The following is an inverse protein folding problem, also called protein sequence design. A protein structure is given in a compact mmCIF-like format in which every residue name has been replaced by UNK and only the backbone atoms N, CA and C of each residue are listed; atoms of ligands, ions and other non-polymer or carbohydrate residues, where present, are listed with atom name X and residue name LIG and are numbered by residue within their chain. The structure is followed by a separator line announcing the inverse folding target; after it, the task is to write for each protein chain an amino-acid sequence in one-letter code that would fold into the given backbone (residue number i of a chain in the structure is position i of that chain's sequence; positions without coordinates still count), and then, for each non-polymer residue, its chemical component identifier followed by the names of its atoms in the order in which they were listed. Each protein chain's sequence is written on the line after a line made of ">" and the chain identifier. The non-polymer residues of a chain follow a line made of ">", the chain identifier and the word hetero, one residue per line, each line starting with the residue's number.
data_IF_270799090772
#
_entry.id   IF_270799090772
#
_cell.length_a   1.000
_cell.length_b   1.000
_cell.length_c   1.000
_cell.angle_alpha   90.00
_cell.angle_beta   90.00
_cell.angle_gamma   90.00
#
_symmetry.space_group_name_H-M   'P 1'
#
loop_
_entity.id
_entity.type
_entity.pdbx_description
1 polymer ?
#
# COMPACT_ATOMS: atom_id res chain seq x y z
N UNK A 1 -13.05 2.31 18.55
CA UNK A 1 -13.22 1.52 16.94
C UNK A 1 -14.26 2.93 16.80
N UNK A 2 -13.18 4.00 15.96
CA UNK A 2 -13.84 5.11 15.25
C UNK A 2 -14.32 4.75 13.94
N UNK A 3 -15.83 5.26 13.53
CA UNK A 3 -15.90 4.58 11.54
C UNK A 3 -16.17 6.35 11.22
N UNK A 4 -15.24 6.44 10.38
CA UNK A 4 -15.37 7.79 9.49
C UNK A 4 -15.85 7.68 8.24
N UNK A 5 -16.55 8.42 7.21
CA UNK A 5 -17.38 7.99 6.37
C UNK A 5 -16.77 8.67 5.59
N UNK A 6 -16.05 7.81 4.55
CA UNK A 6 -15.45 8.95 3.67
C UNK A 6 -16.36 9.63 2.80
N UNK A 7 -15.52 11.16 2.74
CA UNK A 7 -16.26 11.87 2.04
C UNK A 7 -16.62 11.73 0.29
N UNK A 8 -18.07 12.38 -0.25
CA UNK A 8 -17.85 11.64 -1.65
C UNK A 8 -17.78 12.60 -2.48
N UNK A 9 -15.61 12.98 -2.26
CA UNK A 9 -15.18 13.72 -3.13
C UNK A 9 -15.91 13.17 -4.73
N UNK A 10 -15.89 12.31 -4.95
CA UNK A 10 -16.27 11.29 -6.22
C UNK A 10 -17.58 11.09 -6.10
N UNK A 11 -18.66 11.65 -6.66
CA UNK A 11 -19.80 11.14 -6.13
C UNK A 11 -20.67 10.33 -7.81
N UNK A 12 -19.55 10.19 -8.22
CA UNK A 12 -19.82 9.84 -9.72
C UNK A 12 -19.33 8.78 -10.21
N UNK A 13 -18.24 8.30 -9.04
CA UNK A 13 -17.33 6.92 -9.77
C UNK A 13 -17.07 5.88 -8.46
N UNK A 14 -18.09 5.35 -7.91
CA UNK A 14 -18.39 4.66 -6.40
C UNK A 14 -17.37 4.48 -5.74
N UNK A 15 -17.05 3.78 -4.49
CA UNK A 15 -16.38 3.90 -3.84
C UNK A 15 -14.82 3.66 -3.74
N UNK A 16 -14.52 4.96 -2.95
CA UNK A 16 -12.91 5.49 -3.49
C UNK A 16 -12.55 4.43 -2.36
N UNK A 17 -11.14 3.99 -2.86
CA UNK A 17 -9.70 3.33 -1.93
C UNK A 17 -8.99 4.37 -0.91
N UNK A 18 -8.82 4.04 0.51
CA UNK A 18 -7.98 4.83 0.75
C UNK A 18 -6.63 3.99 0.44
N UNK A 19 -5.84 4.94 0.29
CA UNK A 19 -4.60 4.58 0.37
C UNK A 19 -3.20 4.69 1.59
N UNK A 20 -3.42 6.00 2.10
CA UNK A 20 -2.75 5.85 3.93
C UNK A 20 -3.92 6.84 4.31
N UNK A 21 -3.45 6.72 5.97
CA UNK A 21 -3.53 8.09 6.87
C UNK A 21 -2.48 8.51 6.95
N UNK A 22 -1.81 9.26 7.01
CA UNK A 22 -0.37 10.34 7.44
C UNK A 22 -0.97 11.12 8.26
N UNK A 23 -0.47 11.29 9.41
CA UNK A 23 -0.54 12.32 10.40
C UNK A 23 -2.10 13.38 10.59
N UNK A 24 -2.92 12.41 10.06
CA UNK A 24 -4.32 12.65 10.24
C UNK A 24 -5.25 13.03 9.31
N UNK A 25 -4.35 13.30 8.18
CA UNK A 25 -4.53 13.15 6.64
C UNK A 25 -4.33 11.94 6.20
N UNK A 26 -6.27 11.75 5.37
CA UNK A 26 -6.54 10.71 4.48
C UNK A 26 -6.52 10.98 3.31
N UNK A 27 -5.23 10.12 2.46
CA UNK A 27 -5.17 10.16 1.08
C UNK A 27 -6.19 9.11 0.88
N UNK A 28 -6.79 9.24 -0.30
CA UNK A 28 -7.57 8.21 -1.07
C UNK A 28 -7.66 8.41 -2.36
N UNK A 29 -7.90 7.51 -3.49
CA UNK A 29 -8.83 7.59 -4.96
C UNK A 29 -9.41 6.71 -5.47
N UNK A 30 -10.05 7.10 -6.22
CA UNK A 30 -10.98 6.80 -7.56
C UNK A 30 -10.00 6.49 -8.52
N UNK A 31 -10.53 5.34 -9.12
CA UNK A 31 -9.96 5.05 -10.70
C UNK A 31 -10.97 4.58 -11.36
N UNK A 32 -11.28 5.61 -12.00
CA UNK A 32 -12.28 5.66 -13.25
C UNK A 32 -11.44 5.48 -14.89
N UNK A 33 -11.33 3.99 -15.31
CA UNK A 33 -10.46 4.19 -16.36
C UNK A 33 -11.11 5.17 -17.32
N UNK A 34 -10.05 6.22 -17.57
CA UNK A 34 -8.62 5.37 -17.75
C UNK A 34 -7.44 6.36 -16.66
N UNK A 35 -8.49 7.47 -16.17
CA UNK A 35 -7.48 8.21 -15.15
C UNK A 35 -7.56 7.91 -13.45
N UNK A 36 -7.16 8.50 -12.73
CA UNK A 36 -7.17 8.24 -11.59
C UNK A 36 -7.21 9.99 -10.76
N UNK A 37 -8.32 10.03 -9.87
CA UNK A 37 -8.35 11.25 -9.17
C UNK A 37 -8.40 10.74 -8.06
N UNK A 38 -7.67 11.91 -7.10
CA UNK A 38 -6.89 11.74 -5.94
C UNK A 38 -7.71 12.94 -4.78
N UNK A 39 -7.81 12.34 -3.86
CA UNK A 39 -8.03 13.10 -2.75
C UNK A 39 -7.53 13.35 -1.41
N UNK A 40 -7.27 14.60 -0.57
CA UNK A 40 -7.22 14.64 0.73
C UNK A 40 -7.99 15.04 1.43
N UNK A 41 -8.28 14.48 2.49
CA UNK A 41 -9.03 14.95 3.37
C UNK A 41 -8.10 15.04 5.01
N UNK A 42 -8.99 16.31 5.42
CA UNK A 42 -8.46 16.36 7.01
C UNK A 42 -9.88 15.70 7.93
N UNK A 43 -10.52 14.73 8.34
CA UNK A 43 -11.92 14.56 9.24
C UNK A 43 -12.01 15.60 10.02
N UNK A 44 -10.43 16.25 10.69
CA UNK A 44 -11.15 17.05 11.84
C UNK A 44 -11.18 18.40 11.33
N UNK A 45 -11.25 19.25 10.60
CA UNK A 45 -11.25 20.29 10.12
C UNK A 45 -12.34 19.83 8.72
N UNK A 46 -12.45 18.96 8.37
CA UNK A 46 -13.55 18.82 7.44
C UNK A 46 -13.12 19.20 5.63
N UNK A 47 -12.06 19.31 6.18
CA UNK A 47 -11.24 19.97 4.35
C UNK A 47 -10.97 19.01 3.80
N UNK A 48 -11.14 19.30 2.22
CA UNK A 48 -10.90 18.73 1.20
C UNK A 48 -9.87 19.03 0.01
N UNK A 49 -9.40 18.50 -0.60
CA UNK A 49 -8.32 19.00 -1.63
C UNK A 49 -8.37 17.47 -2.87
N UNK A 50 -8.28 18.19 -3.99
CA UNK A 50 -8.00 17.22 -5.08
C UNK A 50 -7.41 17.60 -5.41
N UNK A 51 -6.51 16.46 -5.56
CA UNK A 51 -4.63 16.98 -6.47
C UNK A 51 -4.90 16.63 -8.27
N UNK A 52 -4.71 17.58 -8.41
CA UNK A 52 -4.27 18.28 -10.27
C UNK A 52 -4.04 17.01 -10.47
N UNK A 53 -4.46 16.62 -11.93
CA UNK A 53 -3.96 15.43 -12.95
C UNK A 53 -2.27 15.63 -13.14
N UNK A 54 -1.57 14.34 -12.95
CA UNK A 54 -0.13 14.44 -13.52
C UNK A 54 0.28 14.98 -15.07
N UNK A 55 1.26 15.23 -14.63
CA UNK A 55 1.88 16.22 -15.83
C UNK A 55 2.49 15.57 -17.24
N UNK A 56 1.43 14.22 -17.48
CA UNK A 56 2.18 13.57 -18.95
C UNK A 56 0.80 13.32 -19.54
N UNK A 57 0.90 13.52 -20.88
CA UNK A 57 -0.11 13.79 -21.79
C UNK A 57 -0.39 11.93 -22.10
N UNK A 58 -1.63 11.75 -22.97
CA UNK A 58 -1.65 10.79 -23.68
C UNK A 58 -0.82 10.61 -25.12
N UNK A 59 -0.53 9.22 -25.44
CA UNK A 59 0.60 9.09 -26.34
C UNK A 59 0.24 7.91 -27.47
N UNK A 60 -0.43 8.52 -28.59
CA UNK A 60 -0.94 7.88 -29.95
C UNK A 60 -0.83 6.42 -29.51
N UNK A 61 -1.84 5.70 -30.05
CA UNK A 61 -1.44 4.39 -30.18
C UNK A 61 -0.89 3.54 -28.88
N UNK A 62 -0.86 3.75 -27.55
CA UNK A 62 -1.09 3.50 -26.40
C UNK A 62 -2.39 3.95 -25.12
N UNK A 63 -2.44 2.90 -24.86
CA UNK A 63 -3.62 3.02 -23.69
C UNK A 63 -2.32 3.74 -22.25
N UNK A 64 -3.33 4.73 -21.41
CA UNK A 64 -2.70 4.92 -20.51
C UNK A 64 -2.82 4.66 -19.22
N UNK A 65 -2.31 4.51 -18.39
CA UNK A 65 -2.59 3.86 -17.11
C UNK A 65 -1.80 4.72 -15.84
N UNK A 66 -2.65 4.75 -14.94
CA UNK A 66 -1.99 5.34 -13.78
C UNK A 66 -1.98 4.10 -12.69
N UNK A 67 -1.38 4.30 -11.73
CA UNK A 67 -1.24 3.78 -10.23
C UNK A 67 -0.50 4.39 -9.23
N UNK A 68 -1.47 4.79 -8.09
CA UNK A 68 -1.05 4.98 -7.03
C UNK A 68 -0.13 4.51 -6.21
N UNK A 69 1.07 4.65 -5.39
CA UNK A 69 2.30 3.94 -4.91
C UNK A 69 2.48 4.49 -3.86
N UNK A 70 2.58 5.84 -3.50
CA UNK A 70 2.28 6.07 -2.06
C UNK A 70 1.89 7.60 -1.54
N UNK A 71 1.54 8.10 -0.22
CA UNK A 71 1.42 8.72 0.45
C UNK A 71 1.68 8.86 1.49
N UNK A 72 2.76 10.14 1.95
CA UNK A 72 3.16 10.51 3.23
C UNK A 72 3.62 12.03 3.30
N UNK A 73 4.13 12.01 4.90
CA UNK A 73 4.89 13.44 5.13
C UNK A 73 6.18 13.28 5.30
N UNK A 74 6.44 14.23 4.41
CA UNK A 74 7.75 14.66 4.17
C UNK A 74 8.58 15.68 5.78
N UNK A 75 8.73 15.06 6.22
CA UNK A 75 9.29 15.52 7.52
C UNK A 75 10.57 17.23 7.65
N UNK A 76 11.40 16.77 6.61
CA UNK A 76 12.49 17.31 6.04
C UNK A 76 12.36 18.66 5.57
N UNK A 77 11.36 18.72 4.76
CA UNK A 77 10.97 19.87 4.05
C UNK A 77 9.37 20.50 4.33
N UNK A 78 8.60 19.68 5.32
CA UNK A 78 7.62 19.75 5.71
C UNK A 78 6.59 19.87 4.89
N UNK A 79 6.33 18.94 3.89
CA UNK A 79 5.53 18.37 2.98
C UNK A 79 4.69 17.13 3.13
N UNK A 80 3.13 17.11 2.65
CA UNK A 80 2.77 15.87 2.07
C UNK A 80 2.65 15.90 0.74
N UNK A 81 3.62 14.61 0.32
CA UNK A 81 3.57 14.63 -0.90
C UNK A 81 3.10 12.80 -1.62
N UNK A 82 2.51 12.62 -2.85
CA UNK A 82 2.01 11.40 -3.15
C UNK A 82 3.17 11.60 -4.67
N UNK A 83 3.06 9.99 -4.47
CA UNK A 83 3.58 9.73 -5.93
C UNK A 83 2.95 8.70 -7.00
N UNK A 84 3.05 8.63 -8.00
CA UNK A 84 2.43 8.09 -8.74
C UNK A 84 3.16 7.22 -9.93
N UNK A 85 3.06 6.42 -10.73
CA UNK A 85 3.50 5.89 -11.90
C UNK A 85 2.62 6.05 -13.07
N UNK A 86 3.06 6.24 -14.17
CA UNK A 86 2.40 6.64 -15.07
C UNK A 86 2.62 5.59 -16.01
N UNK A 87 2.15 4.42 -16.89
CA UNK A 87 2.41 3.83 -17.74
C UNK A 87 1.57 3.16 -19.16
N UNK A 88 2.32 3.31 -20.06
CA UNK A 88 1.29 3.22 -21.56
C UNK A 88 1.81 1.85 -22.35
N UNK A 89 0.63 1.22 -22.93
CA UNK A 89 0.58 -0.02 -22.70
C UNK A 89 0.00 -0.28 -24.86
N UNK A 90 0.27 -1.17 -25.46
CA UNK A 90 -0.10 -1.26 -26.66
C UNK A 90 -1.29 -1.86 -26.53
N UNK A 91 -1.96 -2.47 -26.33
CA UNK A 91 -3.19 -3.41 -25.67
C UNK A 91 -3.03 -3.82 -24.82
N UNK A 92 -4.23 -3.52 -23.33
CA UNK A 92 -4.23 -4.06 -22.08
C UNK A 92 -4.30 -5.94 -22.15
N UNK A 93 -4.92 -6.13 -23.05
CA UNK A 93 -5.59 -7.31 -22.85
C UNK A 93 -4.20 -8.59 -23.83
N UNK A 94 -2.94 -7.48 -23.78
CA UNK A 94 -1.71 -8.21 -24.01
C UNK A 94 -0.63 -8.30 -22.55
N UNK A 95 -0.69 -9.29 -22.16
CA UNK A 95 0.25 -9.32 -21.01
C UNK A 95 2.16 -8.74 -21.06
N UNK A 96 2.29 -7.94 -22.02
CA UNK A 96 3.13 -7.13 -22.16
C UNK A 96 4.15 -6.22 -21.39
N UNK A 97 5.21 -6.05 -21.41
CA UNK A 97 5.78 -5.27 -20.85
C UNK A 97 5.51 -3.77 -21.02
N UNK A 98 5.32 -2.55 -20.08
CA UNK A 98 4.61 -1.15 -20.49
C UNK A 98 5.62 -0.79 -21.80
N UNK A 99 5.63 0.10 -22.56
CA UNK A 99 6.49 0.60 -23.75
C UNK A 99 7.09 1.73 -23.16
N UNK A 100 6.64 2.73 -21.74
CA UNK A 100 7.30 3.65 -21.20
C UNK A 100 6.55 3.67 -20.02
N UNK A 101 7.36 4.10 -18.87
CA UNK A 101 7.22 4.14 -17.41
C UNK A 101 7.18 5.35 -16.86
N UNK A 102 6.67 6.74 -16.27
CA UNK A 102 6.76 7.77 -15.88
C UNK A 102 6.53 7.88 -14.45
N UNK A 103 7.51 7.95 -13.81
CA UNK A 103 7.44 8.04 -11.95
C UNK A 103 6.94 9.91 -11.41
N UNK A 104 6.43 10.09 -10.55
CA UNK A 104 5.81 11.47 -10.46
C UNK A 104 5.59 11.73 -9.65
N UNK A 105 6.20 12.75 -8.34
CA UNK A 105 5.76 13.00 -7.30
C UNK A 105 4.71 14.39 -6.94
N UNK A 106 3.80 14.23 -6.22
CA UNK A 106 3.44 15.92 -6.28
C UNK A 106 3.73 16.14 -4.79
N UNK A 107 4.09 17.28 -4.59
CA UNK A 107 3.75 18.49 -3.85
C UNK A 107 2.30 19.08 -2.89
N UNK A 108 2.08 19.07 -1.88
CA UNK A 108 1.25 19.92 -1.22
C UNK A 108 1.51 21.06 -1.23
N UNK A 109 2.81 21.15 -0.98
CA UNK A 109 3.31 22.53 -0.51
C UNK A 109 3.51 23.36 -1.87
N UNK A 110 3.77 22.95 -2.82
CA UNK A 110 3.87 23.56 -4.07
C UNK A 110 2.66 23.60 -4.55
N UNK A 111 1.96 22.76 -4.84
CA UNK A 111 1.06 21.97 -5.53
C UNK A 111 0.99 21.74 -7.09
N UNK A 112 1.96 21.41 -6.93
CA UNK A 112 2.59 21.11 -8.52
C UNK A 112 3.56 19.48 -8.41
N UNK A 113 3.29 18.83 -9.38
CA UNK A 113 3.60 17.29 -10.04
C UNK A 113 5.07 17.54 -10.55
N UNK A 114 6.45 16.84 -10.19
CA UNK A 114 7.52 16.67 -10.62
C UNK A 114 7.81 15.46 -11.12
N UNK A 115 8.43 15.26 -11.98
CA UNK A 115 8.75 13.90 -12.78
C UNK A 115 10.13 13.64 -11.55
N UNK A 116 10.00 11.90 -11.65
CA UNK A 116 11.58 11.64 -10.91
C UNK A 116 12.20 10.91 -12.11
N UNK A 117 13.81 11.39 -12.03
CA UNK A 117 14.66 10.60 -13.01
C UNK A 117 14.96 9.24 -12.36
N UNK A 118 14.15 8.20 -12.23
CA UNK A 118 14.44 7.14 -11.44
C UNK A 118 13.48 5.85 -12.09
N UNK A 119 14.56 5.04 -12.25
CA UNK A 119 14.34 3.68 -12.99
C UNK A 119 13.96 2.81 -11.61
N UNK A 120 12.42 2.83 -11.17
CA UNK A 120 12.63 2.42 -10.29
C UNK A 120 11.36 0.97 -11.29
N UNK A 121 11.65 0.32 -10.28
CA UNK A 121 10.63 -1.19 -10.05
C UNK A 121 8.91 -0.82 -9.89
N UNK A 122 8.22 -1.23 -10.83
CA UNK A 122 6.87 -1.20 -10.84
C UNK A 122 6.09 -1.69 -9.62
N UNK A 123 5.05 -1.39 -8.99
CA UNK A 123 4.21 -2.27 -8.04
C UNK A 123 3.70 -3.33 -8.10
N UNK A 124 3.96 -4.47 -8.07
CA UNK A 124 2.78 -5.57 -8.58
C UNK A 124 1.60 -5.41 -8.31
N UNK A 125 0.46 -5.45 -9.36
CA UNK A 125 -0.95 -5.16 -8.40
C UNK A 125 -1.35 -6.86 -8.02
N UNK A 126 -0.64 -7.28 -6.87
CA UNK A 126 -1.23 -8.42 -5.87
C UNK A 126 -1.66 -7.86 -4.49
N UNK A 127 -3.10 -7.63 -5.23
CA UNK A 127 -4.23 -7.29 -3.66
C UNK A 127 -3.78 -6.39 -2.70
N UNK A 128 -4.85 -6.51 -1.80
CA UNK A 128 -5.39 -5.34 -0.93
C UNK A 128 -4.06 -4.96 0.01
N UNK A 129 -3.43 -3.79 0.07
CA UNK A 129 -2.52 -3.38 0.86
C UNK A 129 -1.18 -3.42 0.83
N UNK A 130 -0.70 -3.16 -0.30
CA UNK A 130 0.34 -3.24 -0.99
C UNK A 130 1.39 -2.19 -0.47
N UNK A 131 1.37 -1.21 0.29
CA UNK A 131 2.26 0.11 0.44
C UNK A 131 1.93 0.09 1.82
N UNK A 132 2.40 0.81 2.26
CA UNK A 132 3.04 1.50 3.92
C UNK A 132 3.91 2.46 4.30
N UNK A 133 3.30 3.75 5.10
CA UNK A 133 4.40 4.70 4.96
C UNK A 133 4.80 4.14 6.59
N UNK A 134 6.38 4.90 6.74
CA UNK A 134 7.01 4.80 8.09
C UNK A 134 7.86 6.01 7.49
N UNK A 135 7.65 7.23 8.82
CA UNK A 135 9.04 8.06 9.16
C UNK A 135 9.38 8.93 7.86
N UNK A 136 8.51 9.21 6.96
CA UNK A 136 9.18 9.99 5.67
C UNK A 136 9.49 8.87 4.55
N UNK A 137 9.06 7.78 4.63
CA UNK A 137 9.56 6.84 3.75
C UNK A 137 8.31 5.91 3.51
N UNK A 138 8.05 5.57 1.77
CA UNK A 138 7.16 5.23 1.40
C UNK A 138 7.45 3.99 0.87
N UNK A 139 6.65 2.63 1.45
CA UNK A 139 7.27 1.29 0.71
C UNK A 139 6.05 0.73 0.24
N UNK A 140 6.26 -0.11 -0.91
CA UNK A 140 5.48 -0.57 -1.56
C UNK A 140 6.16 -1.77 -2.18
N UNK A 141 5.36 -3.04 -2.91
CA UNK A 141 5.47 -3.92 -2.90
C UNK A 141 5.81 -4.03 -4.78
N UNK A 142 7.64 -5.07 -5.08
CA UNK A 142 7.41 -4.86 -6.70
C UNK A 142 8.05 -6.41 -6.83
N UNK A 143 8.69 -6.07 -8.25
CA UNK A 143 9.75 -6.79 -8.61
C UNK A 143 11.22 -6.33 -9.41
N UNK A 144 12.23 -7.03 -9.06
CA UNK A 144 13.53 -6.61 -10.10
C UNK A 144 13.73 -8.42 -10.59
N UNK A 145 14.31 -7.87 -12.07
CA UNK A 145 15.02 -9.11 -12.45
C UNK A 145 16.84 -9.63 -11.97
N UNK A 146 16.69 -10.18 -11.32
CA UNK A 146 17.75 -10.98 -10.35
C UNK A 146 19.04 -11.21 -11.57
N UNK A 147 20.15 -11.75 -11.64
CA UNK A 147 21.14 -11.59 -12.46
C UNK A 147 21.40 -12.94 -13.53
N UNK A 148 20.63 -13.81 -12.87
CA UNK A 148 19.90 -14.72 -13.37
C UNK A 148 19.11 -14.78 -13.98
N UNK A 149 18.40 -13.65 -14.55
CA UNK A 149 17.25 -13.85 -15.36
C UNK A 149 15.88 -14.07 -14.71
N UNK A 150 15.66 -14.47 -13.22
CA UNK A 150 14.71 -14.61 -12.68
C UNK A 150 13.76 -13.01 -12.03
N UNK A 151 13.03 -13.17 -12.13
CA UNK A 151 11.89 -11.96 -11.42
C UNK A 151 11.87 -12.44 -9.84
N UNK A 152 12.74 -11.29 -8.81
CA UNK A 152 12.66 -11.79 -7.47
C UNK A 152 11.98 -10.74 -7.21
N UNK A 153 11.12 -11.22 -6.38
CA UNK A 153 10.10 -9.89 -5.23
C UNK A 153 10.70 -9.09 -4.50
N UNK A 154 10.77 -7.66 -4.64
CA UNK A 154 11.58 -6.85 -3.92
C UNK A 154 10.60 -5.95 -3.02
N UNK A 155 11.07 -5.24 -1.84
CA UNK A 155 10.52 -4.38 -1.09
C UNK A 155 10.80 -3.23 -1.53
N UNK A 156 10.22 -2.46 -2.25
CA UNK A 156 11.10 -0.71 -2.63
C UNK A 156 10.80 0.28 -1.50
N UNK A 157 11.44 0.81 -1.08
CA UNK A 157 11.37 1.62 0.20
C UNK A 157 12.19 3.26 -0.36
N UNK A 158 11.18 3.91 -0.97
CA UNK A 158 11.09 5.69 -1.28
C UNK A 158 11.28 6.77 -0.58
N UNK A 159 12.49 7.41 0.00
CA UNK A 159 12.23 8.58 0.85
C UNK A 159 11.78 9.98 0.37
N UNK A 160 10.78 10.46 0.63
CA UNK A 160 10.34 11.53 0.23
C UNK A 160 11.16 12.46 0.53
N UNK A 161 11.78 13.09 1.17
CA UNK A 161 12.76 13.80 1.49
C UNK A 161 13.98 13.75 0.48
N UNK A 162 14.35 12.97 0.28
CA UNK A 162 15.68 12.95 -0.79
C UNK A 162 15.53 12.59 -1.77
N UNK A 163 14.29 11.78 -2.12
CA UNK A 163 13.65 11.43 -2.84
C UNK A 163 14.91 10.47 -4.08
N UNK A 164 14.93 9.21 -3.38
CA UNK A 164 15.85 8.19 -3.57
C UNK A 164 15.26 7.01 -3.10
N UNK A 165 15.26 5.75 -3.73
CA UNK A 165 14.79 4.62 -3.47
C UNK A 165 16.01 3.64 -3.30
N UNK A 166 15.56 2.40 -2.30
CA UNK A 166 16.03 1.51 -2.04
C UNK A 166 15.34 -0.14 -2.31
N UNK A 167 15.78 -1.13 -3.06
CA UNK A 167 15.42 -2.22 -3.03
C UNK A 167 15.59 -2.94 -1.56
N UNK A 168 15.26 -3.61 -1.38
CA UNK A 168 15.17 -4.93 -0.37
C UNK A 168 14.83 -6.29 -1.05
N UNK A 169 15.10 -7.31 -1.11
CA UNK A 169 15.18 -8.52 -1.37
C UNK A 169 14.24 -9.34 -0.37
N UNK A 170 12.88 -9.81 -0.70
CA UNK A 170 11.78 -10.88 -0.40
C UNK A 170 12.19 -12.02 -0.43
N UNK A 171 13.15 -12.55 -0.44
CA UNK A 171 13.78 -14.50 -0.48
C UNK A 171 13.23 -15.13 0.27
N UNK A 172 11.58 -15.33 0.58
CA UNK A 172 11.01 -16.48 1.38
C UNK A 172 10.30 -17.66 0.15
N UNK A 173 10.36 -17.43 -1.20
CA UNK A 173 10.01 -18.33 -2.22
C UNK A 173 10.80 -19.61 -1.75
N UNK A 174 10.64 -20.39 -1.07
CA UNK A 174 10.16 -21.64 -1.36
C UNK A 174 9.68 -21.67 -2.56
N UNK A 175 10.32 -23.06 -3.60
CA UNK A 175 10.13 -23.07 -4.71
C UNK A 175 8.59 -23.61 -5.25
N UNK A 176 7.65 -23.85 -4.07
CA UNK A 176 6.32 -24.37 -4.06
C UNK A 176 5.36 -23.75 -3.90
N UNK A 177 5.32 -22.61 -3.32
CA UNK A 177 4.10 -21.87 -2.81
C UNK A 177 3.40 -21.08 -3.71
N UNK A 178 2.62 -21.47 -4.63
CA UNK A 178 1.37 -20.91 -5.95
C UNK A 178 0.55 -20.19 -5.20
N UNK A 179 0.04 -19.58 -4.18
CA UNK A 179 -0.98 -18.96 -3.79
C UNK A 179 -0.58 -17.81 -2.65
N UNK A 180 0.04 -16.75 -2.53
CA UNK A 180 0.65 -15.85 -1.54
C UNK A 180 -0.13 -14.54 -1.58
N UNK A 181 -1.18 -14.44 -0.51
CA UNK A 181 -1.50 -12.99 -0.35
C UNK A 181 -0.54 -12.39 0.74
N UNK A 182 0.27 -11.06 0.02
CA UNK A 182 0.67 -10.18 0.79
C UNK A 182 0.52 -9.34 1.37
N UNK A 183 0.32 -8.72 2.55
CA UNK A 183 0.37 -7.41 3.13
C UNK A 183 1.09 -6.39 3.66
N UNK A 184 1.56 -5.69 3.90
CA UNK A 184 3.02 -4.30 4.11
C UNK A 184 2.04 -3.65 5.47
N UNK A 185 2.30 -3.89 6.32
CA UNK A 185 2.33 -3.21 7.54
C UNK A 185 3.27 -2.70 7.99
N UNK A 186 2.63 -1.35 8.66
CA UNK A 186 3.44 -0.95 10.02
C UNK A 186 3.32 -1.62 11.34
N UNK A 187 4.46 -1.97 11.94
CA UNK A 187 4.39 -3.24 13.36
C UNK A 187 5.23 -2.46 13.90
N UNK A 188 4.58 -1.82 15.38
CA UNK A 188 5.98 -1.40 16.56
C UNK A 188 7.17 -0.99 15.59
N UNK A 189 6.72 0.37 14.66
CA UNK A 189 7.64 1.28 14.19
C UNK A 189 8.66 0.50 13.20
N UNK A 190 8.62 -0.37 13.04
CA UNK A 190 8.85 -1.31 11.91
C UNK A 190 7.88 -1.58 10.87
N UNK A 191 8.60 -1.39 9.50
CA UNK A 191 7.72 -2.44 8.25
C UNK A 191 8.36 -3.80 8.34
N UNK A 192 6.26 -4.37 8.31
CA UNK A 192 6.49 -5.79 8.42
C UNK A 192 5.18 -6.62 7.09
N UNK A 193 5.94 -7.72 7.17
CA UNK A 193 5.50 -8.52 5.67
C UNK A 193 4.49 -9.26 6.36
N UNK A 194 3.28 -9.64 5.97
CA UNK A 194 2.21 -10.92 6.69
C UNK A 194 2.27 -11.21 5.49
N UNK A 195 2.28 -12.79 5.10
CA UNK A 195 2.49 -13.49 4.21
C UNK A 195 1.05 -14.64 4.60
N UNK A 196 0.40 -14.62 3.69
CA UNK A 196 -0.98 -15.58 4.08
C UNK A 196 -0.29 -16.96 2.80
N UNK A 197 -0.03 -18.21 2.94
CA UNK A 197 -0.01 -19.26 2.61
C UNK A 197 -0.91 -20.39 2.22
N UNK A 198 -1.79 -20.59 1.08
CA UNK A 198 -2.45 -21.20 0.60
C UNK A 198 -2.88 -22.55 1.06
N UNK A 199 -1.43 -23.51 0.26
CA UNK A 199 -0.69 -24.39 0.86
C UNK A 199 -0.98 -25.42 2.03
N UNK A 200 -0.22 -24.42 2.90
CA UNK A 200 -0.23 -25.09 4.23
C UNK A 200 -1.61 -24.15 5.31
N UNK A 201 -2.36 -23.34 5.09
CA UNK A 201 -3.19 -22.01 5.71
C UNK A 201 -2.37 -21.91 6.45
N UNK A 202 -1.28 -21.42 6.38
CA UNK A 202 -0.69 -20.49 7.56
C UNK A 202 -0.32 -19.07 7.24
N UNK A 203 0.07 -18.14 8.42
CA UNK A 203 -0.15 -16.68 7.92
C UNK A 203 1.59 -16.47 8.51
N UNK A 204 2.47 -16.26 7.66
CA UNK A 204 3.79 -15.81 8.66
C UNK A 204 3.62 -13.96 8.45
N UNK A 205 4.47 -13.95 9.95
CA UNK A 205 4.38 -12.27 9.76
C UNK A 205 6.13 -12.45 10.00
N UNK A 206 6.85 -11.37 9.44
CA UNK A 206 8.18 -11.05 9.13
C UNK A 206 8.71 -9.39 9.05
N UNK A 207 9.28 -9.42 10.35
CA UNK A 207 9.78 -7.44 10.81
C UNK A 207 11.13 -7.05 9.49
N UNK A 208 11.09 -6.10 8.94
CA UNK A 208 12.40 -5.54 8.10
C UNK A 208 12.90 -5.03 9.80
N UNK A 209 14.26 -5.62 9.87
CA UNK A 209 15.44 -4.70 10.31
C UNK A 209 15.95 -3.80 9.49
N UNK A 210 16.65 -3.67 8.43
CA UNK A 210 17.64 -2.79 7.61
C UNK A 210 17.33 -2.96 6.30
N UNK A 211 16.73 -1.37 5.71
CA UNK A 211 16.08 -1.13 4.51
C UNK A 211 17.50 -1.33 3.27
N UNK A 212 17.38 -2.42 2.62
CA UNK A 212 18.47 -2.30 1.29
C UNK A 212 19.07 -3.71 1.92
N UNK A 213 19.39 -4.73 3.05
CA UNK A 213 19.93 -5.80 4.10
C UNK A 213 18.95 -6.67 3.67
N UNK A 214 19.12 -7.74 2.96
CA UNK A 214 17.84 -8.74 2.45
C UNK A 214 18.23 -9.58 4.14
N UNK A 215 19.30 -9.94 4.88
CA UNK A 215 19.32 -10.97 5.85
C UNK A 215 19.11 -10.62 6.87
N UNK A 216 18.46 -9.01 7.09
CA UNK A 216 17.83 -8.43 8.31
C UNK A 216 16.39 -8.43 8.23
N UNK A 217 16.04 -9.46 7.37
CA UNK A 217 14.37 -9.84 7.53
C UNK A 217 14.29 -10.69 8.50
N UNK A 218 13.80 -10.86 9.75
CA UNK A 218 13.37 -11.57 10.86
C UNK A 218 11.97 -11.74 11.17
N UNK A 219 11.41 -13.23 10.94
CA UNK A 219 10.90 -14.17 11.06
C UNK A 219 10.63 -14.13 12.53
N UNK A 220 9.14 -13.30 12.99
CA UNK A 220 8.58 -12.98 14.17
C UNK A 220 7.58 -14.28 14.61
N UNK A 221 6.68 -14.77 14.07
CA UNK A 221 5.47 -15.25 14.53
C UNK A 221 5.25 -16.29 12.98
N UNK A 222 4.57 -17.48 13.01
CA UNK A 222 4.23 -18.30 12.33
C UNK A 222 2.89 -19.09 12.76
N UNK A 223 1.44 -18.15 12.35
CA UNK A 223 0.30 -18.43 12.57
C UNK A 223 -0.40 -19.73 12.10
N UNK A 224 -1.54 -20.25 12.39
CA UNK A 224 -2.09 -21.88 11.93
C UNK A 224 -1.04 -22.84 11.97
N UNK A 225 -1.51 -24.42 11.55
CA UNK A 225 -2.75 -24.18 10.39
C UNK A 225 -3.78 -23.77 10.75
N UNK A 226 -4.69 -22.65 10.14
CA UNK A 226 -6.08 -22.33 10.41
C UNK A 226 -6.72 -23.50 9.54
N UNK A 227 -7.79 -24.16 10.26
CA UNK A 227 -8.77 -24.82 9.50
C UNK A 227 -9.56 -24.93 8.42
N UNK A 228 -9.33 -23.80 7.93
CA UNK A 228 -10.68 -22.74 6.40
C UNK A 228 -9.12 -22.23 5.35
N UNK A 229 -10.09 -22.64 4.00
CA UNK A 229 -9.39 -22.04 3.04
C UNK A 229 -9.00 -20.34 3.12
N UNK A 230 -7.68 -19.89 3.04
CA UNK A 230 -7.23 -18.83 2.91
C UNK A 230 -7.76 -17.34 3.99
N UNK A 231 -6.82 -17.24 5.22
CA UNK A 231 -6.88 -16.08 5.49
C UNK A 231 -6.11 -14.90 4.81
N UNK A 232 -7.51 -14.05 4.37
CA UNK A 232 -6.57 -13.11 4.11
C UNK A 232 -6.34 -11.58 4.92
N UNK A 233 -4.79 -11.84 5.25
CA UNK A 233 -4.75 -10.81 6.19
C UNK A 233 -4.62 -9.40 5.62
N UNK A 234 -5.30 -8.33 6.50
CA UNK A 234 -5.78 -7.34 6.54
C UNK A 234 -5.32 -6.63 7.27
N UNK A 235 -5.36 -5.37 6.64
CA UNK A 235 -4.55 -4.05 7.42
C UNK A 235 -4.41 -3.50 8.91
N UNK A 236 -3.58 -3.15 9.35
CA UNK A 236 -3.30 -3.51 10.74
C UNK A 236 -4.03 -2.03 11.92
N UNK A 237 -4.95 -2.78 12.82
CA UNK A 237 -5.12 -2.29 13.70
C UNK A 237 -4.50 -1.15 14.61
N UNK A 238 -4.76 -1.17 16.10
CA UNK A 238 -4.09 -0.22 16.57
C UNK A 238 -3.13 -0.86 17.29
N UNK A 239 -1.39 -0.49 17.18
CA UNK A 239 0.26 -0.13 17.39
C UNK A 239 0.66 -1.85 17.45
N UNK A 240 -0.44 -3.08 17.53
CA UNK A 240 0.19 -3.96 17.14
C UNK A 240 -1.15 -5.51 17.04
N UNK A 241 -1.95 -4.93 16.31
CA UNK A 241 -3.19 -5.98 16.52
C UNK A 241 -3.24 -6.39 14.57
N UNK A 242 -2.86 -7.73 14.15
CA UNK A 242 -3.00 -7.99 12.82
C UNK A 242 -4.50 -8.76 12.82
N UNK A 243 -5.35 -7.99 11.81
CA UNK A 243 -6.81 -8.58 11.71
C UNK A 243 -6.82 -9.17 10.21
N UNK A 244 -7.41 -10.61 10.20
CA UNK A 244 -7.51 -11.37 9.02
C UNK A 244 -9.39 -11.47 8.76
N UNK A 245 -9.21 -11.99 8.09
CA UNK A 245 -10.76 -12.80 7.68
C UNK A 245 -10.79 -14.43 7.97
N UNK A 246 -11.26 -14.84 8.76
CA UNK A 246 -11.45 -15.80 8.85
C UNK A 246 -12.99 -16.75 7.46
N UNK A 247 -12.21 -17.38 7.25
CA UNK A 247 -12.94 -18.26 5.72
C UNK A 247 -14.19 -19.06 6.44
N UNK A 248 -15.59 -18.61 6.13
CA UNK A 248 -16.56 -19.31 6.31
C UNK A 248 -17.98 -17.95 5.85
N UNK A 249 -18.55 -18.04 5.06
CA UNK A 249 -19.65 -17.19 4.24
C UNK A 249 -20.12 -16.26 5.48
N UNK A 250 -19.83 -16.45 6.81
CA UNK A 250 -19.80 -15.56 8.16
C UNK A 250 -19.67 -14.06 7.67
N UNK A 251 -18.44 -13.93 6.89
CA UNK A 251 -18.10 -12.44 7.40
C UNK A 251 -17.49 -11.94 8.29
N UNK A 252 -16.75 -13.30 9.42
CA UNK A 252 -16.11 -12.54 10.37
C UNK A 252 -14.67 -12.71 10.38
N UNK A 253 -13.92 -11.64 11.74
CA UNK A 253 -12.80 -11.03 11.39
C UNK A 253 -12.12 -11.41 12.75
N UNK A 254 -10.98 -12.32 12.16
CA UNK A 254 -10.19 -12.20 13.67
C UNK A 254 -9.39 -10.88 13.61
N UNK A 255 -9.20 -11.29 14.86
CA UNK A 255 -7.28 -10.00 15.42
C UNK A 255 -6.12 -10.82 16.08
N UNK A 256 -5.11 -11.11 15.42
CA UNK A 256 -3.85 -11.42 16.11
C UNK A 256 -3.33 -10.22 16.57
N UNK A 257 -3.22 -10.35 18.31
CA UNK A 257 -2.85 -9.36 19.13
C UNK A 257 -1.32 -9.81 18.77
N UNK A 258 0.14 -8.95 18.40
CA UNK A 258 1.30 -9.56 18.00
C UNK A 258 2.09 -9.64 19.51
N UNK A 259 1.53 -8.67 20.42
CA UNK A 259 2.35 -8.70 21.93
C UNK A 259 2.14 -9.85 22.74
N UNK A 260 0.43 -10.14 23.11
CA UNK A 260 -0.10 -11.07 23.48
C UNK A 260 0.00 -12.51 22.71
N UNK A 261 0.36 -12.55 21.57
CA UNK A 261 0.66 -13.72 20.67
C UNK A 261 -1.02 -14.65 20.65
N UNK A 262 -1.84 -13.72 21.11
CA UNK A 262 -3.56 -14.26 21.05
C UNK A 262 -4.28 -13.92 20.30
N UNK A 263 -5.01 -15.01 19.39
CA UNK A 263 -5.88 -14.60 18.47
C UNK A 263 -7.30 -14.67 19.35
N UNK A 264 -7.89 -13.26 19.14
CA UNK A 264 -9.32 -12.62 19.07
C UNK A 264 -10.44 -13.29 17.93
N UNK A 265 -11.51 -13.96 17.92
CA UNK A 265 -12.12 -14.65 16.94
C UNK A 265 -13.51 -13.52 17.05
N UNK A 266 -14.02 -13.13 16.27
CA UNK A 266 -15.41 -12.44 15.69
C UNK A 266 -15.32 -10.75 16.55
N UNK A 267 -14.01 -9.95 16.02
CA UNK A 267 -14.56 -8.86 16.58
C UNK A 267 -15.78 -7.81 16.38
N UNK A 268 -16.87 -8.41 15.97
CA UNK A 268 -18.25 -7.82 15.97
C UNK A 268 -18.82 -7.02 14.56
N UNK A 269 -17.45 -7.25 13.72
CA UNK A 269 -17.63 -6.37 12.19
C UNK A 269 -18.26 -7.45 10.85
N UNK A 270 -19.07 -7.35 10.47
CA UNK A 270 -19.29 -8.45 9.01
C UNK A 270 -19.55 -7.35 8.32
N UNK A 271 -18.38 -8.05 7.30
CA UNK A 271 -17.92 -6.87 5.95
C UNK A 271 -17.35 -7.94 4.61
N UNK A 272 -17.31 -7.96 3.58
CA UNK A 272 -16.43 -7.89 2.54
C UNK A 272 -15.54 -7.50 2.26
N UNK A 273 -15.35 -6.31 2.77
CA UNK A 273 -14.14 -5.71 2.55
C UNK A 273 -14.13 -4.52 3.62
N UNK A 274 -12.88 -4.34 3.87
CA UNK A 274 -12.50 -3.67 5.18
C UNK A 274 -10.80 -3.23 4.92
N UNK A 275 -10.41 -2.17 5.69
CA UNK A 275 -8.96 -1.61 5.87
C UNK A 275 -9.23 -0.58 7.37
N UNK A 276 -8.18 -0.60 7.80
CA UNK A 276 -8.06 0.26 8.94
C UNK A 276 -6.46 0.99 9.18
N UNK A 277 -6.75 1.93 9.52
CA UNK A 277 -5.52 3.09 9.80
C UNK A 277 -5.75 3.31 10.86
N UNK A 278 -4.11 4.13 11.59
CA UNK A 278 -4.17 4.54 12.81
C UNK A 278 -4.45 6.29 12.67
N UNK A 279 -5.34 6.53 12.99
CA UNK A 279 -5.77 8.36 13.31
C UNK A 279 -5.51 9.05 14.03
N UNK A 280 -4.75 9.92 13.75
CA UNK A 280 -4.41 11.28 15.03
C UNK A 280 -4.87 12.61 14.25
N UNK A 281 -5.43 12.88 15.38
CA UNK A 281 -6.37 14.33 14.80
C UNK A 281 -4.97 15.18 14.47
N UNK A 282 -5.86 16.19 13.36
CA UNK A 282 -4.84 17.36 12.47
C UNK A 282 -5.15 17.99 12.35
N UNK A 283 -4.59 19.35 12.45
CA UNK A 283 -4.97 21.04 12.18
C UNK A 283 -4.10 21.62 11.36
N UNK A 284 -3.41 20.58 10.50
CA UNK A 284 -3.13 21.08 9.21
C UNK A 284 -3.87 21.15 8.17
N UNK A 285 -4.32 22.78 7.58
CA UNK A 285 -5.01 22.54 6.40
C UNK A 285 -4.35 23.21 4.73
N UNK A 286 -5.56 22.79 4.22
CA UNK A 286 -4.77 22.62 2.63
C UNK A 286 -5.27 24.23 1.78
N UNK A 287 -5.56 25.05 2.46
CA UNK A 287 -6.40 26.08 2.27
C UNK A 287 -5.27 27.35 2.92
N UNK A 288 -4.60 27.84 1.71
CA UNK A 288 -3.76 29.18 2.09
C UNK A 288 -4.10 29.89 1.04
#
# INVERSE_FOLDING_TARGET
>A
MVTLVLPTLFESYGPGQVLECVNGIICHYTQPCPDVIIGLWNPKTDEHKSIPPGITDDEPGYDRHVSVHGFGYDNVNDDYKVIQCVYYNYDPMLLEEPVLTIWQIYSLKSNCWKKLDLEMTKKEDVDKASTAYLNGVCHWWGSEFATNGLEEQVLVSFNLSTEIFRTTSIVWLQENDDSLIRTLVVLNESVALISSFAQNNRIEISLLGEVGVKESWVKLFTLGPFPLEFPCPMRMGNKCDVIFYIGDDSNELASFDVITGKVIHNINIKTRMFGTWIYKESLVSFTK
#
